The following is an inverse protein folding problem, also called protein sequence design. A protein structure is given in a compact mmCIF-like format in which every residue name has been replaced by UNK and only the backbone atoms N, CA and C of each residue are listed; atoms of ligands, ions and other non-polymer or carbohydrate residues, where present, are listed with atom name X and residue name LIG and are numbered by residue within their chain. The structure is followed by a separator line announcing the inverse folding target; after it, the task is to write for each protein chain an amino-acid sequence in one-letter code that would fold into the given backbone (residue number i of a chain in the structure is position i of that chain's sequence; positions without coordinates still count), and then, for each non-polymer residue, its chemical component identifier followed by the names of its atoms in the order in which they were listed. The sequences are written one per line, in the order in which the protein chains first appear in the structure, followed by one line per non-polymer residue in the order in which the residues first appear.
data_IF_108263042745
#
_entry.id   IF_108263042745
#
_cell.length_a   1.000
_cell.length_b   1.000
_cell.length_c   1.000
_cell.angle_alpha   90.00
_cell.angle_beta   90.00
_cell.angle_gamma   90.00
#
_symmetry.space_group_name_H-M   'P 1'
#
loop_
_entity.id
_entity.type
_entity.pdbx_description
1 polymer ?
#
# COMPACT_ATOMS: atom_id res chain seq x y z
N UNK A 1 -11.38 6.22 34.35
CA UNK A 1 -12.24 4.65 33.87
C UNK A 1 -13.01 4.38 34.73
N UNK A 2 -14.23 3.86 34.22
CA UNK A 2 -15.05 3.52 34.77
C UNK A 2 -15.13 2.01 34.48
N UNK A 3 -15.07 0.80 35.58
CA UNK A 3 -15.37 -0.41 35.27
C UNK A 3 -16.53 -1.27 34.98
N UNK A 4 -17.19 -1.53 33.74
CA UNK A 4 -18.42 -1.87 33.60
C UNK A 4 -17.78 -3.83 33.54
N UNK A 5 -18.36 -4.35 34.85
CA UNK A 5 -19.14 -5.66 35.57
C UNK A 5 -19.72 -6.63 34.71
N UNK A 6 -19.09 -7.41 34.47
CA UNK A 6 -19.62 -9.00 33.86
C UNK A 6 -21.70 -8.66 34.43
N UNK A 7 -21.71 -8.42 35.76
CA UNK A 7 -22.91 -8.14 36.21
C UNK A 7 -23.63 -7.02 35.57
N UNK A 8 -22.69 -5.59 35.66
CA UNK A 8 -23.81 -4.83 34.91
C UNK A 8 -23.93 -4.99 33.29
N UNK A 9 -23.49 -5.49 32.67
CA UNK A 9 -23.61 -5.68 31.08
C UNK A 9 -24.75 -5.83 30.67
N UNK A 10 -26.01 -6.50 31.08
CA UNK A 10 -27.28 -6.67 30.53
C UNK A 10 -27.93 -5.81 30.37
N UNK A 11 -27.64 -4.45 31.91
CA UNK A 11 -28.13 -3.08 32.15
C UNK A 11 -28.00 -2.21 31.08
N UNK A 12 -26.11 -2.04 30.58
CA UNK A 12 -25.74 -0.89 30.14
C UNK A 12 -26.41 -1.51 28.65
N UNK A 13 -26.25 -2.57 28.29
CA UNK A 13 -26.63 -3.45 26.62
C UNK A 13 -28.51 -2.78 26.74
N UNK A 14 -28.89 -2.61 27.75
CA UNK A 14 -30.53 -2.52 27.78
C UNK A 14 -30.20 -1.26 27.25
N UNK A 15 -29.70 -0.06 28.53
CA UNK A 15 -29.95 1.17 28.45
C UNK A 15 -29.42 1.91 27.12
N UNK A 16 -28.21 1.53 26.79
CA UNK A 16 -27.69 1.73 25.43
C UNK A 16 -28.73 1.40 24.19
N UNK A 17 -29.51 0.66 24.14
CA UNK A 17 -30.25 0.05 23.20
C UNK A 17 -30.42 0.66 21.92
N UNK A 18 -31.17 2.12 22.45
CA UNK A 18 -31.19 3.13 21.23
C UNK A 18 -30.27 3.22 19.68
N UNK A 19 -28.97 3.35 20.77
CA UNK A 19 -27.66 3.86 20.30
C UNK A 19 -26.69 2.68 20.02
N UNK A 20 -27.12 1.64 19.91
CA UNK A 20 -26.26 0.74 19.17
C UNK A 20 -26.13 0.48 18.18
N UNK A 21 -24.89 0.56 17.62
CA UNK A 21 -24.51 0.20 16.12
C UNK A 21 -24.75 -0.66 15.32
N UNK A 22 -25.61 -0.38 14.33
CA UNK A 22 -26.42 -1.78 13.55
C UNK A 22 -25.57 -2.64 13.31
N UNK A 23 -24.54 -2.77 13.19
CA UNK A 23 -23.60 -3.99 12.79
C UNK A 23 -23.20 -5.14 14.06
N UNK A 24 -23.92 -4.53 15.35
CA UNK A 24 -23.53 -4.93 16.53
C UNK A 24 -24.53 -6.65 17.11
N UNK A 25 -23.53 -7.45 16.88
CA UNK A 25 -24.36 -8.77 16.86
C UNK A 25 -24.31 -9.29 18.54
N UNK A 26 -23.66 -8.68 18.94
CA UNK A 26 -23.18 -9.32 20.66
C UNK A 26 -22.19 -8.79 21.49
N UNK A 27 -22.32 -8.58 22.85
CA UNK A 27 -21.47 -7.99 23.80
C UNK A 27 -21.21 -9.22 24.56
N UNK A 28 -19.95 -9.57 25.46
CA UNK A 28 -19.71 -10.03 26.34
C UNK A 28 -18.46 -9.33 27.27
N UNK A 29 -18.41 -9.90 28.53
CA UNK A 29 -16.95 -9.22 29.55
C UNK A 29 -16.11 -10.80 29.48
N UNK A 30 -15.03 -10.56 29.55
CA UNK A 30 -14.20 -11.62 30.08
C UNK A 30 -13.74 -11.45 31.53
N UNK A 31 -12.99 -12.64 31.48
CA UNK A 31 -12.67 -13.17 33.18
C UNK A 31 -12.37 -11.85 33.88
N UNK A 32 -11.63 -10.93 33.17
CA UNK A 32 -11.08 -9.48 33.32
C UNK A 32 -11.77 -8.22 33.84
N UNK A 33 -12.83 -8.38 33.46
CA UNK A 33 -14.30 -7.30 32.93
C UNK A 33 -13.67 -6.67 31.51
N UNK A 34 -12.86 -6.99 30.68
CA UNK A 34 -12.85 -6.24 30.00
C UNK A 34 -14.04 -6.76 28.27
N UNK A 35 -14.64 -6.01 28.26
CA UNK A 35 -15.55 -5.56 26.77
C UNK A 35 -14.81 -6.51 25.46
N UNK A 36 -15.76 -7.39 25.05
CA UNK A 36 -15.38 -7.92 23.76
C UNK A 36 -16.70 -7.63 22.96
N UNK A 37 -16.95 -7.61 21.83
CA UNK A 37 -17.61 -6.81 21.02
C UNK A 37 -17.69 -7.46 19.85
N UNK A 38 -18.86 -8.33 19.19
CA UNK A 38 -18.74 -9.09 18.68
C UNK A 38 -19.85 -8.57 17.22
N UNK A 39 -19.19 -7.99 15.67
CA UNK A 39 -20.05 -7.78 14.93
C UNK A 39 -19.95 -8.26 13.65
N UNK A 40 -21.17 -7.80 12.75
CA UNK A 40 -21.31 -8.69 11.50
C UNK A 40 -19.90 -8.10 11.22
N UNK A 41 -19.58 -9.17 9.93
CA UNK A 41 -18.17 -8.37 9.50
C UNK A 41 -18.48 -7.10 8.26
N UNK A 42 -17.54 -6.10 8.52
CA UNK A 42 -17.27 -5.15 7.61
C UNK A 42 -16.11 -5.52 6.71
N UNK A 43 -17.40 -5.06 5.58
CA UNK A 43 -16.57 -5.42 4.22
C UNK A 43 -15.42 -3.94 3.53
N UNK A 44 -15.98 -2.72 4.63
CA UNK A 44 -15.20 -1.59 4.21
C UNK A 44 -15.49 -0.68 2.68
N UNK A 45 -16.68 -0.98 2.42
CA UNK A 45 -17.35 -0.53 1.82
C UNK A 45 -18.13 0.57 2.15
N UNK A 46 -19.18 0.06 3.49
CA UNK A 46 -19.81 0.94 4.15
C UNK A 46 -19.48 2.33 4.28
N UNK A 47 -20.23 3.43 4.81
CA UNK A 47 -19.98 4.54 5.67
C UNK A 47 -19.01 4.07 7.20
N UNK A 48 -18.18 5.20 7.35
CA UNK A 48 -17.14 4.77 8.11
C UNK A 48 -18.49 4.65 9.60
N UNK A 49 -18.58 4.28 10.40
CA UNK A 49 -19.51 4.20 11.62
C UNK A 49 -19.38 5.42 12.37
N UNK A 50 -20.29 6.71 12.62
CA UNK A 50 -20.32 7.42 13.04
C UNK A 50 -20.58 7.74 14.23
N UNK A 51 -20.99 7.73 15.45
CA UNK A 51 -20.76 8.27 17.23
C UNK A 51 -21.98 8.61 17.23
N UNK A 52 -23.03 8.18 18.02
CA UNK A 52 -24.41 8.68 18.43
C UNK A 52 -24.08 10.29 18.92
N UNK A 53 -24.19 11.39 18.59
CA UNK A 53 -23.78 12.69 19.13
C UNK A 53 -25.19 13.03 19.81
N UNK A 54 -25.83 12.89 20.14
CA UNK A 54 -26.79 12.79 20.92
C UNK A 54 -27.01 12.07 21.89
N UNK A 55 -26.60 11.23 22.33
CA UNK A 55 -26.44 10.09 23.22
C UNK A 55 -25.67 10.62 24.82
N UNK A 56 -24.94 11.73 24.32
CA UNK A 56 -24.36 12.63 25.73
C UNK A 56 -25.20 13.45 26.06
N UNK A 57 -26.46 14.13 25.36
CA UNK A 57 -27.41 14.51 25.65
C UNK A 57 -28.82 13.55 26.73
N UNK A 58 -28.94 12.28 26.27
CA UNK A 58 -29.75 11.70 26.73
C UNK A 58 -29.83 11.38 28.62
N UNK A 59 -30.28 12.03 29.24
CA UNK A 59 -30.60 11.93 30.48
C UNK A 59 -30.45 10.41 30.99
N UNK A 60 -31.39 9.38 30.44
CA UNK A 60 -31.85 8.01 30.52
C UNK A 60 -29.99 7.36 30.72
N UNK A 61 -29.37 7.83 30.10
CA UNK A 61 -28.29 7.23 29.94
C UNK A 61 -27.15 7.23 31.02
N UNK A 62 -26.29 6.17 31.69
CA UNK A 62 -25.92 6.04 32.97
C UNK A 62 -24.21 6.47 32.09
N UNK A 63 -23.53 6.89 33.04
CA UNK A 63 -21.96 6.84 32.62
C UNK A 63 -21.42 5.89 31.96
N UNK A 64 -21.64 4.67 32.56
CA UNK A 64 -21.58 3.49 32.69
C UNK A 64 -21.80 3.34 30.94
N UNK A 65 -23.26 3.13 30.92
CA UNK A 65 -23.84 2.83 29.45
C UNK A 65 -23.45 3.82 28.28
N UNK A 66 -22.71 5.00 28.52
CA UNK A 66 -21.88 6.28 27.83
C UNK A 66 -20.79 5.66 27.35
N UNK A 67 -20.25 4.58 28.33
CA UNK A 67 -18.76 4.50 28.12
C UNK A 67 -19.14 3.03 27.44
N UNK A 68 -20.10 2.39 27.60
CA UNK A 68 -19.88 1.25 26.79
C UNK A 68 -20.57 1.47 25.59
N UNK A 69 -21.76 2.28 24.85
CA UNK A 69 -21.34 3.00 23.40
C UNK A 69 -20.04 3.08 22.78
N UNK A 70 -19.42 4.18 23.98
CA UNK A 70 -17.99 5.02 22.81
C UNK A 70 -17.17 3.67 22.92
N UNK A 71 -16.67 2.39 23.71
CA UNK A 71 -15.86 1.06 23.71
C UNK A 71 -16.46 0.22 22.42
N UNK A 72 -17.73 0.65 22.04
CA UNK A 72 -18.67 -0.38 21.03
C UNK A 72 -18.54 0.48 19.56
N UNK A 73 -18.20 1.89 20.03
CA UNK A 73 -17.98 2.40 18.62
C UNK A 73 -16.42 2.33 18.35
N UNK A 74 -15.56 2.40 19.14
CA UNK A 74 -14.02 2.71 18.96
C UNK A 74 -13.62 1.04 18.47
N UNK A 75 -14.59 -0.09 18.58
CA UNK A 75 -13.92 -1.59 17.84
C UNK A 75 -14.82 -0.88 17.10
N UNK A 76 -15.90 -0.69 16.37
CA UNK A 76 -16.71 -0.63 15.02
C UNK A 76 -15.36 -0.23 13.86
N UNK A 77 -15.16 1.27 14.64
CA UNK A 77 -14.69 2.12 13.86
C UNK A 77 -12.90 1.23 13.32
N UNK A 78 -12.67 0.70 14.60
CA UNK A 78 -10.79 0.24 13.83
C UNK A 78 -11.61 -1.04 13.03
N UNK A 79 -12.53 -1.65 13.80
CA UNK A 79 -12.60 -3.15 12.45
C UNK A 79 -13.09 -2.84 11.31
N UNK A 80 -13.98 -1.59 11.44
CA UNK A 80 -14.35 -0.74 9.66
C UNK A 80 -13.04 -0.51 9.18
N UNK A 81 -12.26 0.27 9.63
CA UNK A 81 -10.85 1.27 9.05
C UNK A 81 -9.95 -0.59 8.40
N UNK A 82 -9.87 -1.24 9.17
CA UNK A 82 -8.87 -2.86 8.76
C UNK A 82 -9.78 -3.39 7.49
N UNK A 83 -11.29 -3.60 7.06
CA UNK A 83 -11.41 -3.89 6.26
C UNK A 83 -11.23 -2.80 4.88
N UNK A 84 -11.70 -1.45 5.03
CA UNK A 84 -11.67 -0.16 4.44
C UNK A 84 -10.01 -0.34 3.88
N UNK A 85 -9.12 -0.37 4.36
CA UNK A 85 -7.97 -0.49 3.85
C UNK A 85 -7.58 -1.92 3.50
N UNK A 86 -8.15 -2.69 4.05
CA UNK A 86 -7.85 -4.05 2.95
C UNK A 86 -8.42 -4.11 1.67
N UNK A 87 -9.69 -3.71 1.39
CA UNK A 87 -10.44 -3.44 0.33
C UNK A 87 -9.65 -2.20 -0.69
N UNK A 88 -9.26 -1.56 -0.20
CA UNK A 88 -8.64 0.04 -0.90
C UNK A 88 -7.62 -0.87 -0.96
N UNK A 89 -6.56 -1.49 -0.68
CA UNK A 89 -5.49 -2.39 -0.61
C UNK A 89 -5.44 -3.18 -2.03
N UNK A 90 -6.66 -4.00 -2.23
CA UNK A 90 -7.09 -5.18 -2.94
C UNK A 90 -7.13 -4.60 -4.21
N UNK A 91 -7.47 -3.02 -4.34
CA UNK A 91 -8.01 -2.58 -5.52
C UNK A 91 -6.89 -1.59 -5.74
N UNK A 92 -6.20 -1.12 -4.82
CA UNK A 92 -4.79 -0.54 -5.73
C UNK A 92 -3.27 -1.33 -6.11
N UNK A 93 -3.57 -2.64 -5.81
CA UNK A 93 -2.39 -3.69 -6.24
C UNK A 93 -2.94 -4.65 -6.93
N UNK A 94 -4.30 -4.28 -7.66
CA UNK A 94 -5.44 -4.91 -8.90
C UNK A 94 -3.62 -5.31 -10.14
N UNK A 95 -3.41 -6.21 -10.43
CA UNK A 95 -2.48 -6.46 -11.63
C UNK A 95 -1.01 -5.91 -11.11
N UNK A 96 -0.85 -5.30 -10.33
CA UNK A 96 0.21 -4.60 -9.20
C UNK A 96 1.43 -6.12 -9.34
N UNK A 97 1.44 -6.96 -9.43
CA UNK A 97 2.58 -8.61 -9.48
C UNK A 97 2.62 -8.49 -10.86
N UNK A 98 1.80 -8.59 -11.74
CA UNK A 98 2.31 -8.60 -13.70
C UNK A 98 3.12 -7.62 -14.37
N UNK A 99 2.72 -5.93 -13.98
CA UNK A 99 3.74 -4.63 -13.50
C UNK A 99 5.10 -5.09 -13.07
N UNK A 100 4.89 -5.55 -12.04
CA UNK A 100 6.77 -5.77 -11.27
C UNK A 100 7.10 -6.68 -11.89
N UNK A 101 6.71 -7.71 -12.79
CA UNK A 101 7.17 -8.51 -13.06
C UNK A 101 7.63 -8.09 -14.34
N UNK A 102 6.98 -7.56 -15.21
CA UNK A 102 7.12 -6.55 -16.66
C UNK A 102 8.76 -5.78 -16.49
N UNK A 103 8.34 -5.40 -15.30
CA UNK A 103 9.56 -4.13 -14.76
C UNK A 103 10.79 -5.03 -15.05
N UNK A 104 10.65 -5.87 -13.86
CA UNK A 104 12.02 -6.84 -13.69
C UNK A 104 12.78 -7.42 -14.50
N UNK A 105 11.56 -8.02 -15.72
CA UNK A 105 11.91 -8.96 -16.87
C UNK A 105 12.66 -8.16 -17.76
N UNK A 106 11.85 -6.97 -17.58
CA UNK A 106 12.65 -5.80 -18.88
C UNK A 106 14.17 -5.05 -18.33
N UNK A 107 14.40 -4.87 -16.89
CA UNK A 107 15.49 -4.67 -16.40
C UNK A 107 16.23 -5.55 -16.28
N UNK A 108 15.85 -7.02 -16.27
CA UNK A 108 16.80 -7.83 -16.30
C UNK A 108 17.74 -8.43 -18.21
N UNK A 109 16.56 -7.89 -18.85
CA UNK A 109 16.78 -8.15 -20.33
C UNK A 109 17.89 -6.91 -20.84
N UNK A 110 17.92 -5.64 -20.25
CA UNK A 110 18.29 -4.35 -19.97
C UNK A 110 20.03 -4.84 -20.37
N UNK A 111 19.94 -5.25 -18.80
CA UNK A 111 21.06 -5.60 -18.17
C UNK A 111 22.21 -6.96 -18.89
N UNK A 112 21.41 -7.72 -19.15
CA UNK A 112 21.80 -9.09 -19.90
C UNK A 112 22.68 -8.67 -21.13
N UNK A 113 21.99 -7.27 -21.95
CA UNK A 113 22.41 -6.90 -23.77
C UNK A 113 23.57 -6.25 -23.29
N UNK A 114 23.62 -5.05 -21.93
CA UNK A 114 25.06 -4.72 -21.70
C UNK A 114 25.93 -5.12 -21.09
N UNK A 115 25.70 -5.89 -20.39
CA UNK A 115 26.76 -7.15 -20.16
C UNK A 115 27.22 -8.37 -21.23
N UNK A 116 26.60 -8.43 -22.15
CA UNK A 116 26.98 -9.02 -23.37
C UNK A 116 27.74 -8.70 -24.31
N UNK A 117 27.69 -7.26 -24.31
CA UNK A 117 28.53 -6.33 -25.16
C UNK A 117 29.64 -6.42 -25.12
N UNK A 118 30.45 -6.84 -23.83
CA UNK A 118 32.30 -7.02 -23.39
C UNK A 118 32.80 -8.70 -24.34
N UNK A 119 31.65 -9.41 -25.06
CA UNK A 119 31.87 -10.47 -25.33
C UNK A 119 31.52 -10.45 -26.95
N UNK A 120 31.20 -9.40 -27.54
CA UNK A 120 30.55 -9.81 -28.78
C UNK A 120 32.06 -8.80 -29.59
N UNK A 121 31.82 -9.81 -31.06
CA UNK A 121 32.80 -9.20 -32.02
C UNK A 121 32.41 -7.78 -32.30
N UNK A 122 33.64 -6.67 -32.21
CA UNK A 122 33.35 -5.50 -32.97
C UNK A 122 32.13 -5.22 -34.17
N UNK A 123 32.46 -5.82 -35.00
CA UNK A 123 31.51 -6.18 -36.50
C UNK A 123 29.94 -6.06 -36.14
N UNK A 124 29.49 -6.32 -34.92
CA UNK A 124 27.98 -6.35 -34.35
C UNK A 124 27.71 -5.46 -33.50
N UNK A 125 29.05 -4.34 -33.11
CA UNK A 125 28.27 -3.47 -31.99
C UNK A 125 27.51 -2.54 -31.70
N UNK A 126 27.01 -2.13 -33.09
CA UNK A 126 26.39 -0.85 -33.49
C UNK A 126 24.70 -1.78 -33.28
N UNK A 127 24.40 -2.83 -33.94
CA UNK A 127 23.37 -3.35 -33.73
C UNK A 127 22.91 -3.61 -32.22
N UNK A 128 23.83 -4.06 -31.50
CA UNK A 128 24.19 -4.72 -30.05
C UNK A 128 23.69 -3.04 -29.52
N UNK A 129 24.16 -1.92 -29.40
CA UNK A 129 23.75 -0.75 -28.81
C UNK A 129 22.52 -0.41 -29.28
N UNK A 130 21.98 -0.56 -30.79
CA UNK A 130 20.48 -0.61 -31.06
C UNK A 130 19.70 -1.14 -30.46
N UNK A 131 19.90 -2.17 -29.91
CA UNK A 131 19.58 -3.26 -28.95
C UNK A 131 18.92 -2.48 -27.75
N UNK A 132 20.00 -2.50 -27.02
CA UNK A 132 20.42 -1.83 -25.77
C UNK A 132 19.44 -0.91 -25.53
N UNK A 133 19.29 -0.04 -26.65
CA UNK A 133 18.69 1.95 -26.78
C UNK A 133 17.14 1.04 -26.57
N UNK A 134 16.72 0.28 -27.20
CA UNK A 134 15.60 -0.32 -27.29
C UNK A 134 14.87 -0.82 -25.94
N UNK A 135 16.30 -1.62 -25.54
CA UNK A 135 15.63 -2.51 -24.12
C UNK A 135 15.79 -1.58 -22.86
N UNK A 136 16.24 -0.13 -22.78
CA UNK A 136 16.37 0.65 -22.20
C UNK A 136 15.50 1.38 -22.06
N UNK A 137 14.53 1.67 -23.22
CA UNK A 137 13.31 2.17 -23.22
C UNK A 137 12.09 1.07 -22.81
N UNK A 138 11.83 0.21 -23.01
CA UNK A 138 11.22 -0.49 -22.69
C UNK A 138 11.09 -0.96 -21.07
N UNK A 139 11.99 -0.97 -20.30
CA UNK A 139 12.69 -1.03 -18.94
C UNK A 139 12.44 0.45 -18.64
N UNK A 140 12.41 1.24 -19.47
CA UNK A 140 11.73 2.67 -19.22
C UNK A 140 10.28 2.88 -18.50
N UNK A 141 10.07 2.42 -19.54
CA UNK A 141 8.24 2.32 -19.51
C UNK A 141 7.12 1.34 -19.00
N UNK A 142 8.28 0.10 -18.61
CA UNK A 142 7.73 -0.59 -17.55
C UNK A 142 7.91 -0.07 -15.81
N UNK A 143 9.05 0.33 -15.85
CA UNK A 143 9.00 1.65 -14.94
C UNK A 143 8.05 2.65 -14.37
N UNK A 144 8.07 3.39 -15.75
CA UNK A 144 6.76 4.62 -15.23
C UNK A 144 5.25 4.31 -14.89
N UNK A 145 5.22 2.74 -16.15
CA UNK A 145 4.08 1.96 -15.05
C UNK A 145 3.81 1.29 -14.29
N UNK A 146 4.99 0.55 -13.49
CA UNK A 146 5.36 0.11 -11.88
C UNK A 146 5.07 1.70 -10.94
N UNK A 147 5.65 2.72 -11.22
CA UNK A 147 5.96 3.76 -10.43
C UNK A 147 4.35 4.27 -10.23
N UNK A 148 3.43 4.24 -11.09
CA UNK A 148 2.35 4.81 -11.10
C UNK A 148 0.96 3.77 -10.19
N UNK A 149 1.44 2.48 -10.29
CA UNK A 149 0.58 1.41 -9.21
C UNK A 149 1.31 1.84 -7.84
N UNK A 150 2.78 2.10 -7.71
CA UNK A 150 3.51 2.20 -6.66
C UNK A 150 2.78 3.53 -5.91
N UNK A 151 2.53 4.69 -6.54
CA UNK A 151 1.44 5.95 -6.15
C UNK A 151 0.18 5.32 -5.95
N UNK A 152 -0.35 4.67 -5.83
CA UNK A 152 -1.51 3.87 -5.92
C UNK A 152 -1.50 3.74 -4.22
N UNK A 153 -0.82 2.26 -4.53
CA UNK A 153 -0.51 1.84 -3.23
C UNK A 153 0.11 2.68 -1.97
N UNK A 154 0.88 3.03 -2.35
CA UNK A 154 1.67 4.04 -1.39
C UNK A 154 0.27 5.22 -0.52
N UNK A 155 -0.44 6.26 -1.87
CA UNK A 155 -1.48 6.97 -1.34
C UNK A 155 -2.50 5.76 -0.20
N UNK A 156 -2.99 4.51 -0.95
CA UNK A 156 -3.44 4.09 -0.03
C UNK A 156 -2.82 3.51 1.51
N UNK A 157 -1.40 3.38 1.56
CA UNK A 157 -0.81 3.59 2.95
C UNK A 157 -0.68 4.97 3.65
N UNK A 158 -0.83 5.69 2.88
CA UNK A 158 -0.85 6.43 3.52
C UNK A 158 -2.27 7.78 4.58
N UNK A 159 -3.00 7.18 3.34
CA UNK A 159 -4.28 7.33 3.70
C UNK A 159 -4.94 6.44 5.44
N UNK A 160 -4.30 6.06 5.68
CA UNK A 160 -4.93 4.79 6.93
C UNK A 160 -3.15 4.90 8.10
N UNK A 161 -2.54 5.58 7.69
CA UNK A 161 -0.85 5.40 7.99
C UNK A 161 -0.86 6.08 9.55
N UNK A 162 -2.41 6.16 10.17
CA UNK A 162 -2.56 6.44 11.77
C UNK A 162 -3.41 5.32 12.19
N UNK A 163 -3.36 4.62 11.02
CA UNK A 163 -4.42 3.13 12.27
C UNK A 163 -3.19 2.37 12.76
N UNK A 164 -3.52 1.19 14.10
CA UNK A 164 -2.74 0.79 14.46
C UNK A 164 -2.50 -0.33 13.65
N UNK A 165 -2.35 -0.71 12.79
CA UNK A 165 -2.18 -1.34 11.78
C UNK A 165 -0.15 -1.18 10.88
N UNK A 166 -0.47 -2.44 10.85
CA UNK A 166 1.19 -2.13 10.18
C UNK A 166 0.68 -2.80 8.42
N UNK A 167 1.51 -2.06 7.91
CA UNK A 167 1.52 -2.43 6.18
C UNK A 167 1.30 -4.25 5.81
N UNK A 168 2.38 -4.90 7.10
CA UNK A 168 2.86 -6.18 6.28
C UNK A 168 1.21 -6.92 6.49
N UNK A 169 0.78 -6.84 8.14
CA UNK A 169 -0.40 -7.26 8.03
C UNK A 169 -1.80 -6.79 7.13
N UNK A 170 -1.33 -5.41 6.50
CA UNK A 170 -3.09 -5.27 5.75
C UNK A 170 -2.51 -5.85 4.19
N UNK A 171 -1.29 -6.26 3.50
CA UNK A 171 -0.82 -6.64 2.53
C UNK A 171 -1.36 -8.45 2.73
N UNK A 172 -0.66 -9.08 3.61
CA UNK A 172 -1.38 -10.28 4.20
C UNK A 172 -2.66 -10.31 4.36
N UNK A 173 -3.70 -9.55 4.82
CA UNK A 173 -4.61 -9.44 4.69
C UNK A 173 -5.55 -9.41 3.12
N UNK A 174 -4.56 -8.37 2.72
CA UNK A 174 -5.23 -7.85 1.23
C UNK A 174 -4.83 -9.39 0.32
N UNK A 175 -3.73 -10.18 0.44
CA UNK A 175 -3.68 -11.31 0.25
C UNK A 175 -2.50 -10.78 -1.28
N UNK A 176 -1.77 -10.01 -1.13
CA UNK A 176 -1.15 -9.59 -1.60
C UNK A 176 0.69 -9.82 -0.96
N UNK A 177 1.44 -10.41 -1.94
CA UNK A 177 3.18 -10.69 -1.73
C UNK A 177 3.57 -9.63 -2.21
N UNK A 178 3.73 -8.45 -1.77
CA UNK A 178 4.47 -7.77 -1.63
C UNK A 178 6.35 -7.18 -1.30
N UNK A 179 6.59 -8.20 -1.06
CA UNK A 179 8.30 -8.39 -0.12
C UNK A 179 8.88 -8.08 -1.45
N UNK A 180 8.72 -7.84 -2.59
CA UNK A 180 10.39 -7.79 -3.61
C UNK A 180 9.61 -6.43 -3.72
N UNK A 181 8.58 -5.79 -3.98
CA UNK A 181 7.92 -4.85 -4.13
C UNK A 181 8.60 -3.31 -3.92
N UNK A 182 9.57 -2.92 -5.14
CA UNK A 182 10.09 -1.78 -4.29
C UNK A 182 8.98 -0.32 -4.79
N UNK A 183 8.41 0.06 -3.30
CA UNK A 183 7.41 0.97 -3.34
C UNK A 183 7.55 2.39 -2.32
N UNK A 184 8.03 3.62 -2.58
CA UNK A 184 8.36 4.49 -2.26
C UNK A 184 7.08 5.17 -1.18
N UNK A 185 7.31 6.12 -0.53
CA UNK A 185 6.32 6.84 0.18
C UNK A 185 5.03 7.63 -0.19
N UNK A 186 4.51 8.32 -0.07
CA UNK A 186 3.40 8.93 -1.19
C UNK A 186 3.86 10.53 -1.94
N UNK A 187 5.38 10.63 -0.73
CA UNK A 187 5.69 12.46 -0.80
C UNK A 187 7.27 11.64 -2.48
N UNK A 188 7.60 10.68 -2.45
CA UNK A 188 8.07 10.07 -3.24
C UNK A 188 7.80 10.30 -4.74
N UNK A 189 6.63 10.45 -4.98
CA UNK A 189 5.96 10.67 -6.56
C UNK A 189 5.47 11.67 -6.94
N UNK A 190 5.94 12.58 -6.13
CA UNK A 190 5.22 14.26 -6.79
C UNK A 190 6.51 14.40 -8.02
N UNK A 191 5.42 15.36 -8.74
CA UNK A 191 6.00 15.33 -10.02
C UNK A 191 6.97 15.68 -10.54
N UNK A 192 7.86 16.37 -9.53
CA UNK A 192 9.55 17.06 -9.72
C UNK A 192 10.26 16.02 -9.27
N UNK A 193 9.67 15.05 -8.83
CA UNK A 193 10.87 14.40 -8.16
C UNK A 193 11.09 13.12 -8.91
N UNK A 194 9.60 12.61 -9.98
CA UNK A 194 9.91 11.34 -10.50
C UNK A 194 9.45 10.17 -9.58
N UNK A 195 8.85 8.41 -10.55
CA UNK A 195 8.64 8.03 -9.14
C UNK A 195 10.21 7.03 -9.25
N UNK A 196 9.95 6.20 -7.94
CA UNK A 196 11.33 5.74 -6.88
C UNK A 196 11.72 4.70 -8.01
N UNK A 197 11.32 4.23 -8.78
CA UNK A 197 11.61 3.02 -9.63
C UNK A 197 12.29 3.68 -11.04
N UNK A 198 11.78 4.93 -11.86
CA UNK A 198 11.97 4.94 -12.51
C UNK A 198 13.01 6.15 -12.45
N UNK A 199 13.47 7.04 -11.48
CA UNK A 199 14.50 7.65 -10.67
C UNK A 199 16.07 6.34 -10.83
N UNK A 200 15.53 5.50 -9.96
CA UNK A 200 16.86 4.69 -10.27
C UNK A 200 17.29 3.82 -11.40
N UNK A 201 16.29 3.37 -12.50
CA UNK A 201 16.87 2.91 -13.48
C UNK A 201 17.39 3.81 -14.67
N UNK A 202 17.11 5.00 -13.91
CA UNK A 202 17.55 6.64 -15.05
C UNK A 202 19.30 6.89 -14.85
N UNK A 203 19.19 6.50 -13.66
CA UNK A 203 20.53 6.24 -13.58
C UNK A 203 21.64 5.77 -14.01
N UNK A 204 21.06 4.20 -13.60
CA UNK A 204 21.86 2.94 -14.20
C UNK A 204 21.85 3.18 -16.03
N UNK A 205 20.61 3.69 -17.02
CA UNK A 205 21.22 4.08 -18.00
C UNK A 205 21.74 5.02 -18.25
N UNK A 206 21.89 5.97 -17.78
CA UNK A 206 22.98 7.05 -17.86
C UNK A 206 24.18 6.74 -17.45
N UNK A 207 24.79 6.34 -16.05
CA UNK A 207 25.60 5.21 -16.21
C UNK A 207 26.69 3.96 -17.79
N UNK A 208 25.40 3.13 -18.05
CA UNK A 208 25.72 2.48 -18.84
C UNK A 208 25.88 3.42 -20.22
N UNK A 209 24.84 4.75 -20.52
CA UNK A 209 25.60 5.55 -21.65
C UNK A 209 27.09 5.83 -21.98
N UNK A 210 27.24 6.60 -20.42
CA UNK A 210 28.69 7.44 -19.98
C UNK A 210 29.57 5.95 -20.34
N UNK A 211 29.63 5.20 -19.68
CA UNK A 211 30.35 3.90 -20.27
C UNK A 211 30.44 3.64 -22.08
N UNK A 212 29.71 3.40 -22.05
CA UNK A 212 29.45 3.21 -23.60
C UNK A 212 30.33 4.83 -24.36
N UNK A 213 30.31 6.31 -24.24
CA UNK A 213 30.54 7.24 -24.50
C UNK A 213 32.32 7.38 -23.97
N UNK A 214 32.72 6.36 -23.43
CA UNK A 214 34.16 6.64 -22.66
C UNK A 214 34.69 5.57 -23.89
N UNK A 215 34.82 4.22 -23.97
CA UNK A 215 34.78 3.67 -24.61
C UNK A 215 35.02 3.70 -26.25
N UNK A 216 33.94 4.52 -26.91
CA UNK A 216 33.82 4.77 -27.95
C UNK A 216 34.72 5.55 -28.56
N UNK A 217 34.85 7.12 -27.31
CA UNK A 217 36.44 8.45 -27.32
C UNK A 217 37.64 7.63 -26.90
N UNK A 218 37.91 6.74 -26.46
CA UNK A 218 39.10 5.85 -26.80
C UNK A 218 39.65 4.95 -27.18
N UNK A 219 38.66 3.91 -28.08
CA UNK A 219 38.98 3.17 -29.18
C UNK A 219 38.73 4.13 -30.86
N UNK A 220 38.63 5.11 -30.81
CA UNK A 220 38.65 6.31 -32.08
C UNK A 220 37.55 6.11 -32.67
N UNK A 221 36.57 5.53 -32.47
CA UNK A 221 34.90 5.56 -33.00
C UNK A 221 34.57 6.63 -32.49
N UNK A 222 35.01 7.98 -33.61
CA UNK A 222 34.79 8.99 -34.44
C UNK A 222 33.43 9.43 -35.21
N UNK A 223 32.63 10.15 -35.05
CA UNK A 223 31.69 10.10 -36.15
C UNK A 223 31.98 9.88 -37.85
N UNK A 224 31.46 9.39 -38.43
CA UNK A 224 31.75 9.78 -39.98
C UNK A 224 30.84 10.91 -40.28
N UNK A 225 31.57 11.73 -40.51
CA UNK A 225 31.29 13.29 -41.05
C UNK A 225 30.46 13.30 -42.43
#
# INVERSE_FOLDING_TARGET
MTTITAGDLDRVVTEARAYQHPHLTGASADRFNRLTFTFRAFTGAEDEPQRPLYAWQDESLTPESRAFIDAQYDEAIHLWRAAAYTAALKQATNGAGAQWAAYAQALAAMEEIFTSMDSKPDTHWRATVSKLVNAQKAALDAAITWDHTGRAISTVNDNFRYGAFSRAEMYEAAGVDASQWVIGDSYDYEPFRGGPVTRELQKRIDAQREHLRTVASLTGDRDPA
#
